data_IF_322236354952
#
_entry.id   IF_322236354952
#
_cell.length_a   1.000
_cell.length_b   1.000
_cell.length_c   1.000
_cell.angle_alpha   90.00
_cell.angle_beta   90.00
_cell.angle_gamma   90.00
#
_symmetry.space_group_name_H-M   'P 1'
#
loop_
_entity.id
_entity.type
_entity.pdbx_description
1 polymer ?
#
# COMPACT_ATOMS: atom_id res chain seq x y z
N UNK A 1 1.04 -23.54 -1.46
CA UNK A 1 1.43 -22.44 -0.75
C UNK A 1 1.22 -21.99 0.33
N UNK A 2 2.01 -21.74 1.80
CA UNK A 2 1.99 -21.64 3.32
C UNK A 2 1.34 -20.77 2.90
N UNK A 3 -0.19 -20.67 3.88
CA UNK A 3 -0.35 -19.46 4.12
C UNK A 3 -0.32 -18.46 5.10
N UNK A 4 0.66 -19.21 6.07
CA UNK A 4 1.25 -18.47 6.89
C UNK A 4 2.60 -17.15 6.46
N UNK A 5 2.94 -17.06 5.02
CA UNK A 5 3.32 -16.22 4.24
C UNK A 5 2.85 -15.33 3.65
N UNK A 6 1.35 -15.21 3.83
CA UNK A 6 0.83 -14.06 2.63
C UNK A 6 0.26 -13.26 3.74
N UNK A 7 0.59 -12.26 3.34
CA UNK A 7 0.33 -10.39 3.59
C UNK A 7 -0.88 -10.34 2.61
N UNK A 8 -1.91 -9.98 3.16
CA UNK A 8 -3.14 -9.39 2.80
C UNK A 8 -3.26 -7.98 2.86
N UNK A 9 -2.94 -7.50 1.89
CA UNK A 9 -2.65 -5.26 1.96
C UNK A 9 -3.58 -5.23 1.13
N UNK A 10 -4.24 -3.82 2.13
CA UNK A 10 -5.25 -3.01 1.47
C UNK A 10 -5.43 -1.85 2.15
N UNK A 11 -5.97 -0.95 1.61
CA UNK A 11 -6.18 0.54 1.59
C UNK A 11 -7.38 1.48 0.68
N UNK A 12 -7.74 2.13 1.22
CA UNK A 12 -8.90 3.42 0.05
C UNK A 12 -7.94 3.52 -1.13
N UNK A 13 -8.13 3.47 -2.54
CA UNK A 13 -7.39 4.71 -3.41
C UNK A 13 -6.85 5.78 -2.77
N UNK A 14 -5.55 6.01 -3.26
CA UNK A 14 -4.86 7.41 -2.24
C UNK A 14 -4.32 7.40 -1.04
N UNK A 15 -4.71 6.52 -0.31
CA UNK A 15 -4.21 6.59 1.25
C UNK A 15 -2.99 6.50 1.22
N UNK A 16 -2.13 6.36 0.51
CA UNK A 16 -0.55 6.02 -0.25
C UNK A 16 0.17 4.54 0.05
N UNK A 17 -0.92 3.67 0.49
CA UNK A 17 -0.95 2.00 0.60
C UNK A 17 0.37 1.64 -0.26
N UNK A 18 0.24 2.14 -1.23
CA UNK A 18 2.19 1.36 -2.46
C UNK A 18 2.99 1.91 -1.80
N UNK A 19 3.50 3.19 -1.41
CA UNK A 19 4.79 3.40 -0.44
C UNK A 19 4.57 2.94 1.02
N UNK A 20 3.69 2.54 1.41
CA UNK A 20 3.70 1.87 2.47
C UNK A 20 3.78 0.10 2.26
N UNK A 21 3.80 -0.16 1.17
CA UNK A 21 3.95 -1.41 0.99
C UNK A 21 6.00 -1.67 0.27
N UNK A 22 6.36 -0.69 -0.09
CA UNK A 22 7.28 -0.19 -0.54
C UNK A 22 8.21 -0.46 0.40
N UNK A 23 7.95 0.33 1.64
CA UNK A 23 8.61 1.26 2.82
C UNK A 23 8.63 -0.46 3.69
N UNK A 24 7.59 -1.07 3.92
CA UNK A 24 7.65 -2.31 4.60
C UNK A 24 7.86 -3.68 4.07
N UNK A 25 8.13 -3.58 2.75
CA UNK A 25 9.09 -4.51 1.91
C UNK A 25 10.56 -4.94 2.37
N UNK A 26 10.58 -3.58 2.34
CA UNK A 26 12.53 -2.99 3.42
C UNK A 26 13.03 -3.46 5.13
N UNK A 27 11.92 -4.39 5.43
CA UNK A 27 11.92 -4.65 6.48
C UNK A 27 13.37 -5.89 6.49
N UNK A 28 13.52 -5.57 7.87
CA UNK A 28 14.98 -6.59 8.04
C UNK A 28 14.62 -7.40 9.14
N UNK A 29 13.34 -7.39 9.84
CA UNK A 29 12.54 -8.01 10.71
C UNK A 29 12.05 -9.48 10.21
N UNK A 30 11.19 -8.59 9.13
CA UNK A 30 10.59 -9.75 7.87
C UNK A 30 11.23 -9.96 6.47
N UNK A 31 11.31 -11.06 6.36
CA UNK A 31 11.93 -11.60 4.96
C UNK A 31 10.64 -11.18 3.73
N UNK A 32 10.81 -10.29 3.08
CA UNK A 32 9.59 -10.14 1.58
C UNK A 32 9.83 -11.04 0.40
N UNK A 33 8.86 -11.32 -0.08
CA UNK A 33 9.27 -11.84 -1.36
C UNK A 33 8.73 -10.70 -2.42
N UNK A 34 9.74 -9.89 -3.21
CA UNK A 34 9.66 -8.97 -4.06
C UNK A 34 9.72 -9.55 -5.39
N UNK A 35 9.61 -11.45 -5.67
CA UNK A 35 9.53 -11.84 -6.71
C UNK A 35 8.56 -11.25 -7.84
N UNK A 36 7.47 -10.86 -7.57
CA UNK A 36 6.49 -9.95 -8.14
C UNK A 36 7.08 -8.96 -8.87
N UNK A 37 8.02 -8.31 -9.24
CA UNK A 37 8.57 -7.37 -9.59
C UNK A 37 9.05 -7.08 -10.72
N UNK A 38 8.44 -6.22 -11.99
CA UNK A 38 9.10 -6.92 -12.96
C UNK A 38 9.09 -5.25 -13.64
N UNK A 39 9.58 -5.06 -14.98
CA UNK A 39 9.95 -4.03 -15.47
C UNK A 39 8.47 -3.17 -16.18
N UNK A 40 7.64 -4.39 -16.37
CA UNK A 40 6.10 -3.93 -16.75
C UNK A 40 5.18 -3.59 -15.73
N UNK A 41 5.75 -3.67 -14.02
CA UNK A 41 4.78 -3.56 -13.14
C UNK A 41 5.18 -2.47 -12.56
N UNK A 42 5.47 -1.59 -13.27
CA UNK A 42 6.17 -0.46 -12.47
C UNK A 42 5.36 0.89 -12.99
N UNK A 43 5.57 2.03 -12.09
CA UNK A 43 4.97 3.74 -12.28
C UNK A 43 5.70 3.93 -11.61
N UNK A 44 6.06 5.50 -11.97
CA UNK A 44 6.67 6.72 -11.23
C UNK A 44 6.06 7.87 -11.53
N UNK A 45 5.28 8.32 -10.21
CA UNK A 45 4.72 10.02 -10.61
C UNK A 45 5.73 11.08 -11.48
N UNK A 46 5.01 11.79 -11.97
CA UNK A 46 5.90 12.54 -12.67
C UNK A 46 6.49 13.72 -11.61
N UNK A 47 6.21 13.64 -10.30
CA UNK A 47 6.58 14.54 -9.46
C UNK A 47 8.23 14.57 -8.69
N UNK A 48 8.25 12.91 -8.69
CA UNK A 48 10.09 11.98 -8.90
C UNK A 48 9.84 11.12 -9.34
N UNK A 49 10.33 11.38 -10.90
CA UNK A 49 11.15 10.18 -12.01
C UNK A 49 11.69 9.27 -11.14
N UNK A 50 12.36 9.18 -10.08
CA UNK A 50 13.97 8.72 -9.40
C UNK A 50 12.97 7.94 -8.73
N UNK A 51 11.52 8.00 -8.45
CA UNK A 51 11.01 7.22 -7.37
C UNK A 51 9.54 6.05 -7.78
N UNK A 52 9.80 4.67 -8.26
CA UNK A 52 9.04 3.94 -8.36
C UNK A 52 7.84 3.90 -7.15
N UNK A 53 7.03 4.67 -7.54
CA UNK A 53 5.33 5.05 -6.64
C UNK A 53 4.43 3.97 -6.83
N UNK A 54 4.78 3.06 -7.59
CA UNK A 54 3.90 1.45 -7.53
C UNK A 54 4.51 0.73 -8.25
N UNK A 55 5.04 -0.62 -7.49
CA UNK A 55 5.78 -1.02 -8.23
C UNK A 55 5.58 -2.98 -7.34
N UNK A 56 5.44 -3.83 -8.51
CA UNK A 56 5.19 -5.46 -8.44
C UNK A 56 3.61 -5.20 -8.56
N UNK A 57 3.21 -6.60 -8.36
CA UNK A 57 1.73 -6.86 -8.92
C UNK A 57 0.69 -6.33 -8.39
N UNK A 58 -0.12 -5.73 -8.78
CA UNK A 58 -1.76 -5.58 -8.43
C UNK A 58 -2.88 -6.58 -8.63
N UNK A 59 -3.54 -7.10 -7.51
CA UNK A 59 -4.70 -7.96 -7.83
C UNK A 59 -6.23 -7.25 -7.65
N UNK A 60 -6.97 -7.46 -8.62
CA UNK A 60 -8.85 -7.47 -8.17
C UNK A 60 -8.86 -7.24 -9.79
N UNK A 61 -10.49 -6.96 -9.58
CA UNK A 61 -11.23 -6.99 -10.79
C UNK A 61 -10.53 -6.05 -12.16
N UNK A 62 -10.60 -6.90 -13.15
CA UNK A 62 -10.12 -6.09 -14.10
C UNK A 62 -7.82 -5.75 -14.81
N UNK A 63 -7.73 -6.72 -13.28
CA UNK A 63 -6.55 -6.71 -13.12
C UNK A 63 -5.72 -8.14 -14.04
N UNK A 64 -4.64 -8.26 -14.67
CA UNK A 64 -3.95 -9.78 -14.86
C UNK A 64 -3.91 -10.53 -13.87
N UNK A 65 -4.30 -10.03 -13.26
CA UNK A 65 -3.97 -10.72 -11.79
C UNK A 65 -5.32 -10.68 -10.29
N UNK A 66 -5.92 -11.98 -9.87
CA UNK A 66 -7.18 -11.67 -9.09
C UNK A 66 -8.36 -10.95 -9.83
N UNK A 67 -8.41 -10.99 -10.84
CA UNK A 67 -9.90 -10.72 -11.41
C UNK A 67 -11.35 -11.16 -11.07
N UNK A 68 -10.58 -12.60 -10.24
CA UNK A 68 -12.15 -13.10 -9.76
C UNK A 68 -12.25 -12.92 -7.99
N UNK A 69 -11.24 -12.04 -7.51
CA UNK A 69 -11.04 -11.51 -6.05
C UNK A 69 -12.78 -10.60 -5.47
N UNK A 70 -13.28 -10.25 -6.61
CA UNK A 70 -14.58 -9.94 -6.44
C UNK A 70 -15.41 -10.82 -5.45
N UNK A 71 -15.08 -12.05 -5.98
CA UNK A 71 -16.16 -13.74 -5.62
C UNK A 71 -15.35 -14.33 -4.99
N UNK A 72 -14.29 -13.86 -3.71
CA UNK A 72 -13.80 -14.58 -2.96
C UNK A 72 -14.50 -15.55 -2.37
N UNK A 73 -15.46 -15.36 -1.95
CA UNK A 73 -16.86 -16.23 -1.26
C UNK A 73 -16.88 -17.75 -1.84
N UNK A 74 -16.68 -17.76 -3.62
CA UNK A 74 -17.50 -18.86 -4.17
C UNK A 74 -15.98 -19.22 -4.99
N UNK A 75 -14.75 -18.77 -4.81
CA UNK A 75 -13.39 -18.97 -4.76
C UNK A 75 -12.72 -20.26 -3.76
N UNK A 76 -12.91 -21.52 -4.47
CA UNK A 76 -12.28 -22.45 -3.56
C UNK A 76 -10.84 -21.77 -3.17
N UNK A 77 -10.25 -22.30 -1.96
CA UNK A 77 -8.97 -21.48 -1.29
C UNK A 77 -7.47 -22.01 -2.05
N UNK A 78 -7.73 -23.17 -2.90
CA UNK A 78 -6.36 -23.96 -3.72
C UNK A 78 -6.60 -22.53 -4.72
N UNK A 79 -7.66 -21.82 -5.48
CA UNK A 79 -7.76 -21.50 -6.42
C UNK A 79 -7.09 -19.94 -6.68
N UNK A 80 -7.65 -19.33 -5.07
CA UNK A 80 -6.81 -18.00 -4.64
C UNK A 80 -5.70 -18.35 -4.84
N UNK A 81 -4.55 -19.08 -3.71
CA UNK A 81 -3.51 -19.79 -4.06
C UNK A 81 -2.44 -19.53 -5.18
N UNK A 82 -3.05 -20.34 -6.34
CA UNK A 82 -2.45 -20.42 -7.87
C UNK A 82 -2.40 -19.36 -8.35
N UNK A 83 -3.92 -18.40 -8.27
CA UNK A 83 -3.41 -17.41 -8.78
C UNK A 83 -3.14 -16.22 -8.03
N UNK A 84 -2.84 -16.21 -6.39
CA UNK A 84 -1.69 -15.42 -5.97
C UNK A 84 -0.36 -16.26 -6.31
N UNK A 85 0.36 -17.22 -6.81
CA UNK A 85 1.37 -17.38 -7.24
C UNK A 85 1.98 -17.75 -8.37
N UNK A 86 0.63 -17.32 -9.46
CA UNK A 86 1.32 -16.95 -10.85
C UNK A 86 1.63 -15.44 -11.23
N UNK A 87 1.20 -14.70 -10.17
CA UNK A 87 1.69 -13.65 -9.79
C UNK A 87 3.56 -13.20 -9.52
N UNK A 88 4.34 -14.42 -8.83
CA UNK A 88 5.72 -14.16 -8.79
C UNK A 88 6.51 -14.98 -9.80
N UNK A 89 7.19 -14.47 -10.56
CA UNK A 89 8.41 -14.51 -11.75
C UNK A 89 9.61 -15.44 -10.83
N UNK A 90 9.90 -15.25 -9.76
CA UNK A 90 10.78 -15.78 -9.21
C UNK A 90 10.09 -15.76 -7.44
N UNK A 91 11.05 -16.69 -6.72
CA UNK A 91 10.73 -17.35 -5.37
C UNK A 91 11.84 -17.25 -4.18
N UNK A 92 11.15 -16.11 -2.99
CA UNK A 92 12.38 -16.76 -2.21
C UNK A 92 12.21 -16.90 -1.23
N UNK A 93 11.06 -17.80 -0.87
CA UNK A 93 10.47 -17.85 0.77
C UNK A 93 10.08 -17.12 2.05
N UNK A 94 10.07 -15.54 1.01
CA UNK A 94 9.39 -14.82 2.25
C UNK A 94 8.28 -14.26 1.92
N UNK A 95 7.86 -13.48 2.75
CA UNK A 95 6.74 -12.93 3.16
C UNK A 95 6.18 -12.53 1.79
N UNK A 96 4.60 -12.98 0.71
CA UNK A 96 4.15 -12.14 -0.24
C UNK A 96 3.05 -11.23 0.31
N UNK A 97 3.09 -9.74 -0.57
CA UNK A 97 2.76 -8.62 -0.20
C UNK A 97 1.22 -8.60 -1.26
N UNK A 98 0.54 -9.41 -1.24
CA UNK A 98 -1.25 -9.18 -2.27
C UNK A 98 -1.65 -7.98 -1.59
N UNK A 99 -1.12 -7.05 -3.06
CA UNK A 99 -1.87 -5.66 -3.03
C UNK A 99 -2.95 -5.60 -4.16
N UNK A 100 -4.58 -5.17 -3.40
CA UNK A 100 -5.53 -5.52 -3.55
C UNK A 100 -6.75 -3.83 -2.77
N UNK A 101 -7.25 -3.34 -3.76
CA UNK A 101 -8.50 -2.69 -2.83
C UNK A 101 -9.39 -3.53 -2.46
N UNK A 102 -10.00 -4.13 -3.70
CA UNK A 102 -11.56 -4.79 -3.02
C UNK A 102 -11.43 -5.22 -1.72
N UNK A 103 -10.38 -5.78 -0.96
CA UNK A 103 -10.11 -6.42 -0.16
C UNK A 103 -10.47 -6.24 0.97
N UNK A 104 -9.95 -4.55 1.11
CA UNK A 104 -10.92 -3.73 2.27
C UNK A 104 -12.42 -3.75 2.48
N UNK A 105 -13.08 -4.20 1.19
CA UNK A 105 -14.61 -4.72 1.67
C UNK A 105 -14.97 -6.00 2.16
N UNK A 106 -13.82 -6.91 1.77
CA UNK A 106 -13.96 -8.34 2.25
C UNK A 106 -12.98 -8.73 3.22
N UNK A 107 -12.27 -7.66 3.93
CA UNK A 107 -11.53 -8.02 5.20
C UNK A 107 -11.79 -9.25 5.86
N UNK A 108 -13.57 -9.12 6.36
CA UNK A 108 -14.07 -9.92 7.37
C UNK A 108 -14.04 -11.60 6.48
N UNK A 109 -14.41 -11.73 5.44
CA UNK A 109 -14.37 -12.98 4.83
C UNK A 109 -13.24 -13.55 4.41
N UNK A 110 -11.95 -12.54 4.09
CA UNK A 110 -10.34 -13.39 3.94
C UNK A 110 -9.84 -13.71 5.24
N UNK A 111 -10.14 -12.95 6.73
CA UNK A 111 -9.44 -13.44 7.46
C UNK A 111 -10.58 -14.56 8.01
N UNK A 112 -11.66 -14.92 7.97
CA UNK A 112 -12.16 -15.82 7.86
C UNK A 112 -11.72 -17.36 7.05
N UNK A 113 -11.58 -17.19 5.63
CA UNK A 113 -11.23 -18.41 5.04
C UNK A 113 -9.23 -18.54 4.57
N UNK A 114 -9.02 -17.40 5.57
CA UNK A 114 -7.17 -17.26 5.38
C UNK A 114 -7.02 -17.18 6.91
N UNK A 115 -7.26 -17.47 8.46
CA UNK A 115 -7.08 -17.13 9.44
C UNK A 115 -5.88 -17.08 9.80
N UNK A 116 -4.94 -17.93 9.38
CA UNK A 116 -3.42 -17.78 9.81
C UNK A 116 -2.40 -16.97 8.90
N UNK A 117 -3.00 -16.17 7.65
CA UNK A 117 -2.52 -15.31 7.44
C UNK A 117 -1.87 -14.17 7.71
N UNK A 118 -1.30 -12.96 7.19
CA UNK A 118 -1.21 -11.47 7.99
C UNK A 118 -2.13 -10.69 7.20
N UNK A 119 -1.90 -9.29 7.89
CA UNK A 119 -2.78 -8.39 7.02
C UNK A 119 -2.13 -7.02 7.55
N UNK A 120 -2.18 -6.49 6.44
CA UNK A 120 -1.47 -4.79 6.69
C UNK A 120 -2.97 -3.79 5.59
N UNK A 121 -3.20 -3.21 6.81
CA UNK A 121 -4.34 -1.92 6.35
C UNK A 121 -4.00 -0.98 6.31
N UNK A 122 -4.01 -0.03 5.07
CA UNK A 122 -3.83 1.43 5.30
C UNK A 122 -5.20 2.29 5.09
N UNK A 123 -4.51 3.44 6.23
CA UNK A 123 -6.16 4.06 6.53
C UNK A 123 -5.81 5.17 6.66
N UNK A 124 -6.37 6.32 5.51
CA UNK A 124 -6.36 7.34 4.91
C UNK A 124 -7.40 8.44 5.16
N UNK A 125 -7.44 9.27 5.77
CA UNK A 125 -9.08 10.31 5.48
C UNK A 125 -9.71 10.52 4.07
N UNK A 126 -11.20 10.10 4.09
CA UNK A 126 -11.47 10.08 2.85
C UNK A 126 -11.17 11.04 1.66
N UNK A 127 -11.39 12.77 2.81
CA UNK A 127 -10.92 14.14 1.77
C UNK A 127 -9.20 13.61 0.98
N UNK A 128 -8.78 13.22 2.39
CA UNK A 128 -6.95 12.98 1.81
C UNK A 128 -6.39 12.22 0.80
N UNK A 129 -7.49 10.65 0.74
CA UNK A 129 -7.43 9.72 -0.06
C UNK A 129 -8.08 10.67 -1.49
N UNK A 130 -8.65 11.19 -1.78
CA UNK A 130 -9.86 12.20 -2.80
C UNK A 130 -8.22 12.90 -3.42
N UNK A 131 -7.27 13.47 -2.26
CA UNK A 131 -6.73 14.50 -3.05
C UNK A 131 -4.92 13.85 -3.43
N UNK A 132 -5.00 12.56 -2.62
CA UNK A 132 -3.79 11.54 -2.69
C UNK A 132 -4.36 11.01 -4.18
N UNK A 133 -5.89 10.64 -4.68
CA UNK A 133 -6.07 9.71 -5.94
C UNK A 133 -5.63 10.59 -6.86
N UNK A 134 -6.46 12.04 -7.26
CA UNK A 134 -5.90 13.31 -8.05
C UNK A 134 -4.41 13.63 -8.14
N UNK A 135 -3.95 13.81 -7.35
CA UNK A 135 -2.48 14.38 -7.06
C UNK A 135 -1.75 12.99 -7.60
N UNK A 136 -1.72 12.03 -8.04
CA UNK A 136 -1.33 10.64 -8.17
C UNK A 136 -1.25 10.49 -9.50
N UNK A 137 -2.16 11.01 -10.15
CA UNK A 137 -2.33 11.48 -11.88
C UNK A 137 -3.71 10.36 -11.99
N UNK A 138 -4.64 10.14 -11.23
CA UNK A 138 -6.28 9.51 -11.30
C UNK A 138 -6.12 8.47 -12.21
N UNK A 139 -6.85 8.88 -13.20
CA UNK A 139 -7.20 7.60 -14.12
C UNK A 139 -6.42 7.26 -15.65
N UNK A 140 -5.14 8.82 -15.37
CA UNK A 140 -4.16 8.99 -16.68
C UNK A 140 -2.73 8.05 -16.30
N UNK A 141 -3.00 6.94 -14.97
CA UNK A 141 -1.59 6.59 -14.50
C UNK A 141 -1.44 5.26 -15.44
N UNK A 142 -0.01 4.65 -16.02
CA UNK A 142 0.19 3.38 -17.34
C UNK A 142 -0.26 2.40 -16.51
N UNK A 143 0.22 1.82 -15.01
CA UNK A 143 -0.01 1.08 -14.32
C UNK A 143 0.07 1.82 -12.57
N UNK A 144 -0.63 0.41 -11.50
CA UNK A 144 -1.99 -0.36 -12.11
C UNK A 144 -3.05 0.17 -12.58
N UNK A 145 -3.30 -0.37 -13.35
CA UNK A 145 -4.43 -0.04 -14.55
C UNK A 145 -6.36 -0.44 -13.72
N UNK A 146 -6.81 0.92 -13.00
CA UNK A 146 -8.23 0.51 -12.21
C UNK A 146 -9.34 1.25 -13.51
N UNK A 147 -9.05 1.19 -14.68
CA UNK A 147 -9.97 1.60 -15.57
C UNK A 147 -11.71 0.73 -15.37
N UNK A 148 -11.41 -0.87 -15.05
CA UNK A 148 -12.61 -1.20 -14.73
C UNK A 148 -13.42 -0.98 -13.38
N UNK A 149 -12.80 -1.09 -12.11
CA UNK A 149 -12.91 -0.88 -10.86
C UNK A 149 -13.75 0.58 -10.81
N UNK A 150 -12.72 1.61 -11.44
CA UNK A 150 -13.09 3.24 -10.96
C UNK A 150 -13.69 3.90 -12.11
N UNK A 151 -14.60 4.38 -12.67
CA UNK A 151 -15.01 4.75 -13.94
C UNK A 151 -14.75 6.22 -14.25
N UNK A 152 -15.33 6.66 -13.01
CA UNK A 152 -15.38 8.37 -13.20
C UNK A 152 -15.10 8.99 -11.41
N UNK A 153 -15.38 10.58 -11.54
CA UNK A 153 -14.94 10.76 -10.51
C UNK A 153 -15.70 10.31 -9.08
N UNK A 154 -17.04 10.59 -9.27
CA UNK A 154 -18.16 10.05 -8.71
C UNK A 154 -18.10 8.89 -7.98
N UNK A 155 -17.94 7.64 -9.16
CA UNK A 155 -17.95 6.43 -8.72
C UNK A 155 -16.31 6.06 -7.73
N UNK A 156 -15.55 6.97 -7.89
CA UNK A 156 -14.23 6.61 -7.24
C UNK A 156 -14.57 7.35 -5.85
N UNK A 157 -14.92 8.78 -5.64
CA UNK A 157 -15.56 8.93 -4.48
C UNK A 157 -16.38 8.03 -3.37
N UNK A 158 -17.17 7.05 -3.87
CA UNK A 158 -18.22 6.66 -3.67
C UNK A 158 -17.30 5.54 -2.64
N UNK A 159 -16.33 4.87 -3.77
CA UNK A 159 -15.16 3.56 -3.70
C UNK A 159 -14.41 4.11 -2.20
N UNK A 160 -13.63 5.05 -2.67
CA UNK A 160 -12.80 5.60 -1.37
C UNK A 160 -13.71 5.41 0.41
N UNK A 161 -15.07 6.26 0.00
CA UNK A 161 -15.84 6.31 1.26
C UNK A 161 -16.05 4.90 2.03
N UNK A 162 -16.56 3.54 0.53
CA UNK A 162 -16.87 3.11 1.24
C UNK A 162 -15.73 1.81 1.98
N UNK A 163 -14.52 1.99 0.99
CA UNK A 163 -13.34 0.99 1.64
C UNK A 163 -12.88 1.63 2.67
N UNK A 164 -12.87 3.19 3.02
CA UNK A 164 -12.32 3.52 4.23
C UNK A 164 -13.28 2.77 5.45
N UNK A 165 -14.61 2.80 4.94
CA UNK A 165 -15.60 2.57 6.47
C UNK A 165 -15.27 0.84 6.68
N UNK A 166 -15.24 0.54 5.77
CA UNK A 166 -14.70 -1.32 5.88
C UNK A 166 -13.88 -1.33 6.47
N UNK A 167 -12.64 -0.69 6.03
CA UNK A 167 -11.40 -0.93 6.96
C UNK A 167 -11.12 -0.25 8.49
N UNK A 168 -11.93 0.31 8.44
CA UNK A 168 -12.20 0.77 10.00
C UNK A 168 -13.44 -0.07 10.99
N UNK A 169 -14.30 -0.73 10.44
CA UNK A 169 -15.02 -1.42 10.85
C UNK A 169 -14.49 -2.79 10.94
N UNK A 170 -13.21 -3.28 10.29
CA UNK A 170 -12.95 -4.37 10.75
C UNK A 170 -11.82 -4.42 11.55
N UNK A 171 -11.24 -2.77 11.60
CA UNK A 171 -9.64 -2.50 12.29
C UNK A 171 -10.39 -2.68 13.71
N UNK A 172 -11.57 -1.96 14.26
CA UNK A 172 -12.40 -1.70 15.42
C UNK A 172 -13.03 -2.99 16.00
N UNK A 173 -13.49 -4.05 15.27
CA UNK A 173 -13.78 -5.21 15.67
C UNK A 173 -12.76 -6.23 16.20
N UNK A 174 -12.04 -5.85 15.11
CA UNK A 174 -10.67 -6.64 15.52
C UNK A 174 -10.07 -6.24 16.89
N UNK A 175 -10.13 -5.10 16.98
CA UNK A 175 -9.69 -4.70 18.40
C UNK A 175 -7.80 -4.20 17.87
N UNK A 176 -7.40 -3.36 16.38
CA UNK A 176 -6.19 -2.93 15.90
C UNK A 176 -5.31 -2.39 16.31
N UNK A 177 -4.71 -2.01 17.01
CA UNK A 177 -3.58 -0.41 16.55
C UNK A 177 -3.85 -0.44 15.48
N UNK A 178 -4.14 1.18 15.12
CA UNK A 178 -3.88 2.08 14.17
C UNK A 178 -2.63 3.12 14.65
N UNK A 179 -1.33 2.15 13.72
CA UNK A 179 -0.07 3.00 14.08
C UNK A 179 -0.03 4.01 13.04
N UNK A 180 0.46 5.56 13.92
CA UNK A 180 1.01 6.96 12.68
C UNK A 180 2.01 6.24 11.49
N UNK A 181 2.23 5.95 10.11
CA UNK A 181 3.32 5.96 9.38
C UNK A 181 3.92 7.60 9.26
N UNK A 182 5.29 6.69 10.40
CA UNK A 182 6.37 7.63 10.69
C UNK A 182 7.74 7.33 10.72
N UNK A 183 9.14 7.91 10.55
CA UNK A 183 10.12 7.21 10.68
C UNK A 183 10.59 6.27 12.06
N UNK A 184 9.52 7.15 13.41
CA UNK A 184 10.18 5.95 14.47
C UNK A 184 9.18 5.06 14.36
N UNK A 185 7.69 4.30 13.45
CA UNK A 185 7.10 3.30 13.33
C UNK A 185 8.00 2.21 12.75
N UNK A 186 8.56 2.53 11.33
CA UNK A 186 9.45 2.02 10.40
C UNK A 186 10.17 1.47 10.84
N UNK A 187 11.20 2.58 11.73
CA UNK A 187 12.58 2.11 11.76
C UNK A 187 11.96 0.82 13.41
N UNK A 188 10.98 1.35 14.75
CA UNK A 188 11.46 0.16 15.77
C UNK A 188 10.28 -0.87 15.32
N UNK A 189 9.12 -0.91 14.53
CA UNK A 189 8.74 -1.78 14.40
C UNK A 189 9.21 -2.96 13.13
N UNK A 190 9.41 -2.00 12.24
CA UNK A 190 9.88 -2.97 11.29
C UNK A 190 11.17 -3.23 10.58
N UNK A 191 12.58 -2.77 11.47
CA UNK A 191 13.46 -3.00 11.84
C UNK A 191 14.10 -1.94 10.10
N UNK A 192 13.50 -0.73 9.87
CA UNK A 192 14.14 -0.22 8.60
C UNK A 192 14.91 0.07 8.62
N UNK A 193 15.96 0.74 8.05
CA UNK A 193 16.71 1.63 7.92
C UNK A 193 16.45 3.01 7.32
N UNK A 194 16.21 3.63 7.78
CA UNK A 194 15.63 5.36 7.78
C UNK A 194 16.60 5.90 7.34
N UNK A 195 17.88 5.78 7.08
CA UNK A 195 18.99 6.58 6.73
C UNK A 195 19.16 6.38 5.08
N UNK A 196 18.52 5.46 4.83
CA UNK A 196 19.09 4.94 4.04
C UNK A 196 18.02 5.96 2.74
N UNK A 197 19.02 6.70 1.76
CA UNK A 197 18.00 7.85 1.11
C UNK A 197 16.54 7.51 0.40
N UNK A 198 16.98 5.98 -0.17
CA UNK A 198 15.20 6.05 -0.80
C UNK A 198 14.17 5.37 0.13
N UNK A 199 14.59 4.88 1.06
CA UNK A 199 13.64 4.56 2.15
C UNK A 199 13.55 5.95 2.78
N UNK A 200 14.16 6.84 3.14
CA UNK A 200 13.80 8.39 3.62
C UNK A 200 12.87 9.40 2.99
N UNK A 201 13.11 8.87 1.69
CA UNK A 201 12.43 9.33 0.50
C UNK A 201 10.78 9.24 0.66
N UNK A 202 10.32 7.87 0.38
CA UNK A 202 9.30 6.76 1.05
C UNK A 202 8.75 7.40 2.60
N UNK A 203 8.85 7.59 3.41
CA UNK A 203 8.50 7.93 5.16
C UNK A 203 8.34 9.18 4.71
N UNK A 204 9.17 10.11 4.20
CA UNK A 204 9.03 11.94 4.36
C UNK A 204 7.12 11.78 3.61
N UNK A 205 7.15 11.11 2.13
CA UNK A 205 5.83 11.41 1.37
C UNK A 205 5.09 10.43 2.63
N UNK A 206 5.68 9.80 3.02
CA UNK A 206 3.99 8.69 4.04
C UNK A 206 3.75 10.46 5.08
N UNK A 207 4.62 10.83 5.48
CA UNK A 207 4.35 12.14 6.59
C UNK A 207 4.19 13.38 5.79
N UNK A 208 3.87 13.11 5.16
CA UNK A 208 2.96 14.45 4.03
C UNK A 208 4.37 15.62 4.38
N UNK A 209 5.25 15.25 4.12
CA UNK A 209 6.22 16.46 3.95
C UNK A 209 6.67 16.61 2.51
N UNK A 210 6.62 18.07 2.13
CA UNK A 210 7.21 18.14 0.75
C UNK A 210 8.23 17.83 0.11
N UNK A 211 8.27 16.99 -0.41
CA UNK A 211 9.97 16.48 -1.65
C UNK A 211 10.25 17.96 -2.10
N UNK A 212 11.44 17.88 -1.26
CA UNK A 212 12.07 18.90 -1.78
C UNK A 212 12.22 18.92 -3.45
N UNK A 213 12.14 19.99 -4.76
CA UNK A 213 12.76 20.01 -5.72
C UNK A 213 14.12 20.53 -5.89
N UNK A 214 14.52 19.30 -6.36
CA UNK A 214 16.51 19.35 -6.65
C UNK A 214 16.72 20.90 -7.39
N UNK A 215 16.57 22.11 -6.40
CA UNK A 215 17.40 23.47 -6.92
C UNK A 215 18.59 22.81 -6.83
N UNK A 216 19.73 22.63 -7.81
CA UNK A 216 20.70 23.28 -7.63
C UNK A 216 21.44 24.47 -6.84
N UNK A 217 21.53 24.24 -5.52
CA UNK A 217 21.97 25.30 -4.53
C UNK A 217 21.29 24.80 -3.27
N UNK A 218 22.02 23.63 -2.71
CA UNK A 218 21.78 23.16 -1.05
C UNK A 218 22.59 23.75 -0.57
N UNK A 219 22.01 25.36 0.14
CA UNK A 219 22.84 25.80 1.52
C UNK A 219 22.60 24.26 2.45
N UNK A 220 23.44 24.20 3.60
CA UNK A 220 23.28 23.73 4.52
C UNK A 220 22.31 24.53 5.58
N UNK A 221 21.35 24.39 5.79
CA UNK A 221 20.15 24.96 6.85
C UNK A 221 19.68 23.91 7.69
N UNK A 222 20.49 22.77 7.72
CA UNK A 222 20.22 22.11 8.96
C UNK A 222 20.10 22.83 10.06
N UNK A 223 20.22 24.05 10.40
CA UNK A 223 20.04 25.05 11.64
C UNK A 223 18.80 25.59 12.43
N UNK A 224 17.24 25.86 10.96
CA UNK A 224 16.44 26.74 11.31
C UNK A 224 15.30 25.79 11.91
N UNK A 225 14.28 25.60 12.82
CA UNK A 225 13.69 25.07 13.80
C UNK A 225 12.27 25.86 13.26
N UNK A 226 11.67 26.15 11.72
CA UNK A 226 11.10 26.46 11.29
C UNK A 226 10.23 25.12 11.33
N UNK A 227 9.27 24.60 12.36
CA UNK A 227 8.05 23.59 11.79
C UNK A 227 7.85 23.65 10.68
N UNK A 228 7.46 22.88 10.46
CA UNK A 228 7.32 22.55 8.64
C UNK A 228 5.59 22.45 8.55
N UNK A 229 5.23 23.49 8.83
CA UNK A 229 4.02 23.98 8.62
C UNK A 229 2.72 23.19 7.54
N UNK A 230 3.18 21.54 6.75
CA UNK A 230 2.99 21.17 5.82
C UNK A 230 2.70 20.10 5.94
N UNK A 231 3.47 19.56 7.44
CA UNK A 231 3.10 17.93 7.73
C UNK A 231 1.93 17.29 8.18
N UNK A 232 2.04 16.47 6.94
CA UNK A 232 0.13 15.93 7.37
C UNK A 232 0.70 14.51 7.62
N UNK A 233 0.95 14.68 8.93
CA UNK A 233 0.75 12.98 9.48
C UNK A 233 -0.61 12.31 9.68
N UNK A 234 -1.07 11.71 8.46
CA UNK A 234 -2.32 11.39 8.11
C UNK A 234 -2.44 10.39 7.53
N UNK A 235 -1.35 9.20 7.52
CA UNK A 235 -1.67 7.79 6.99
C UNK A 235 -1.02 6.96 8.14
N UNK A 236 -2.04 5.85 8.51
CA UNK A 236 -2.01 5.19 9.10
C UNK A 236 -2.01 3.52 8.66
N UNK A 237 -1.40 2.89 9.89
CA UNK A 237 -1.44 1.44 9.48
C UNK A 237 -1.76 0.58 10.65
N UNK A 238 -3.17 -0.68 10.18
CA UNK A 238 -3.12 -1.10 11.21
C UNK A 238 -2.50 -2.62 10.65
N UNK A 239 -2.17 -3.36 11.49
CA UNK A 239 -1.50 -4.88 11.31
C UNK A 239 -1.96 -5.99 12.44
N UNK A 240 -2.45 -7.09 11.33
CA UNK A 240 -2.57 -8.20 12.33
C UNK A 240 -2.01 -9.42 11.94
N UNK A 241 -1.39 -10.79 13.03
CA UNK A 241 -0.70 -11.52 12.64
C UNK A 241 0.93 -11.33 12.81
N UNK A 242 1.19 -9.84 13.03
CA UNK A 242 3.11 -9.91 13.27
C UNK A 242 3.36 -9.96 14.34
#
# INVERSE_FOLDING_TARGET
>A
MDESKLVFFTGAPGSKWSAVAHVIAQSKKYKFDTGDYAEDRQYCHNVDPDLVTHNGSYFGPGFPFGDSFDKLERLPKQEIFDEINSAWITQNGGYKIIKCHQFSVDLPLIYKKFPNSKYIITYRKDDACIEGWFGAGGFDITYPLYKEGYTNRETMIEAIKKENRHTLMFIHRNKLTLNVCNEGYFKNFWDIDTENILNKKYIRMLEGLPMYKKTEEADDDITTGRFVNKQKLDTFVATLGF
#
